data_IF_617306388789
#
_entry.id   IF_617306388789
#
_cell.length_a   1.000
_cell.length_b   1.000
_cell.length_c   1.000
_cell.angle_alpha   90.00
_cell.angle_beta   90.00
_cell.angle_gamma   90.00
#
_symmetry.space_group_name_H-M   'P 1'
#
loop_
_entity.id
_entity.type
_entity.pdbx_description
1 polymer ?
#
# COMPACT_ATOMS: atom_id res chain seq x y z
N UNK A 1 2.05 17.61 -2.57
CA UNK A 1 0.32 17.39 -2.33
C UNK A 1 0.12 16.56 -0.90
N UNK A 2 -0.52 16.63 -0.33
CA UNK A 2 -0.30 15.17 1.21
C UNK A 2 -1.55 14.69 0.39
N UNK A 3 -0.92 13.17 0.81
CA UNK A 3 -2.01 12.14 0.43
C UNK A 3 -2.39 11.40 1.60
N UNK A 4 -3.36 11.06 2.29
CA UNK A 4 -3.56 10.25 3.41
C UNK A 4 -4.25 9.52 3.36
N UNK A 5 -3.78 8.31 3.56
CA UNK A 5 -5.05 6.37 4.04
C UNK A 5 -4.91 6.24 5.47
N UNK A 6 -5.85 5.80 5.31
CA UNK A 6 -5.78 4.36 6.67
C UNK A 6 -6.50 3.00 5.90
N UNK A 7 -6.18 1.91 6.88
CA UNK A 7 -6.83 0.40 7.40
C UNK A 7 -8.82 0.74 7.60
N UNK A 8 -9.05 -0.09 7.15
CA UNK A 8 -10.52 0.00 7.15
C UNK A 8 -10.78 0.15 9.00
N UNK A 9 -10.53 -0.09 9.92
CA UNK A 9 -10.84 0.56 11.03
C UNK A 9 -10.00 1.24 11.90
N UNK A 10 -8.95 2.32 11.07
CA UNK A 10 -8.22 3.10 11.25
C UNK A 10 -7.24 3.22 12.18
N UNK A 11 -6.62 1.45 12.57
CA UNK A 11 -5.38 1.54 13.48
C UNK A 11 -4.14 2.12 12.95
N UNK A 12 -4.17 1.98 11.51
CA UNK A 12 -2.75 2.00 10.68
C UNK A 12 -3.31 2.93 9.61
N UNK A 13 -2.27 3.97 9.79
CA UNK A 13 -2.77 5.12 9.00
C UNK A 13 -1.30 5.90 8.35
N UNK A 14 -1.20 6.51 7.20
CA UNK A 14 -0.51 7.06 6.68
C UNK A 14 -0.45 8.38 6.38
N UNK A 15 0.22 9.46 5.69
CA UNK A 15 0.78 10.68 5.12
C UNK A 15 2.09 10.77 4.00
N UNK A 16 1.23 10.78 3.08
CA UNK A 16 1.99 10.95 1.88
C UNK A 16 2.62 12.00 1.18
N UNK A 17 3.71 13.31 1.29
CA UNK A 17 3.78 14.41 0.48
C UNK A 17 4.37 13.94 -0.61
N UNK A 18 3.30 14.21 -1.67
CA UNK A 18 4.02 13.80 -2.69
C UNK A 18 4.69 14.68 -3.49
N UNK A 19 5.75 14.81 -3.46
CA UNK A 19 6.61 15.79 -4.69
C UNK A 19 7.27 15.46 -5.71
N UNK A 20 7.08 16.40 -6.88
CA UNK A 20 6.45 17.29 -6.60
C UNK A 20 4.63 17.14 -7.05
N UNK A 21 3.85 18.21 -6.71
CA UNK A 21 2.57 17.63 -7.15
C UNK A 21 2.23 17.00 -8.22
N UNK A 22 1.70 15.82 -8.20
CA UNK A 22 1.62 14.77 -9.69
C UNK A 22 0.38 15.29 -10.29
N UNK A 23 0.48 15.06 -11.66
CA UNK A 23 -1.14 15.21 -12.68
C UNK A 23 -1.51 14.00 -12.57
N UNK A 24 -1.12 13.04 -11.99
CA UNK A 24 -1.57 12.04 -12.23
C UNK A 24 -0.81 10.60 -11.06
N UNK A 25 -1.23 9.68 -10.62
CA UNK A 25 -0.55 8.81 -10.01
C UNK A 25 -1.09 7.27 -10.17
N UNK A 26 0.19 6.98 -10.95
CA UNK A 26 0.76 5.44 -10.96
C UNK A 26 0.38 4.68 -9.92
N UNK A 27 -0.79 3.88 -10.02
CA UNK A 27 -0.93 2.45 -9.48
C UNK A 27 -0.71 1.52 -9.71
N UNK A 28 0.38 0.10 -9.24
CA UNK A 28 1.11 -0.78 -9.92
C UNK A 28 0.27 -2.08 -9.62
N UNK A 29 -0.02 -3.05 -9.94
CA UNK A 29 -0.60 -4.14 -9.39
C UNK A 29 0.79 -5.02 -9.22
N UNK A 30 0.67 -5.23 -7.99
CA UNK A 30 1.92 -6.51 -7.45
C UNK A 30 1.76 -7.98 -8.26
N UNK A 31 2.36 -8.44 -8.62
CA UNK A 31 2.40 -10.04 -9.67
C UNK A 31 2.82 -11.06 -8.41
N UNK A 32 3.91 -10.63 -7.26
CA UNK A 32 3.90 -11.83 -6.34
C UNK A 32 2.89 -12.35 -5.80
N UNK A 33 3.53 -13.39 -5.35
CA UNK A 33 2.35 -14.56 -4.53
C UNK A 33 1.48 -14.51 -3.45
N UNK A 34 2.05 -13.38 -2.88
CA UNK A 34 1.03 -12.61 -1.94
C UNK A 34 0.12 -11.96 -2.63
N UNK A 35 0.61 -10.57 -2.75
CA UNK A 35 -0.83 -9.70 -4.01
C UNK A 35 -1.06 -10.29 -5.05
N UNK A 36 -1.01 -11.30 -5.53
CA UNK A 36 -2.23 -11.91 -6.33
C UNK A 36 -2.92 -12.56 -5.58
N UNK A 37 -2.71 -13.08 -4.45
CA UNK A 37 -4.00 -13.53 -3.14
C UNK A 37 -4.82 -12.33 -3.00
N UNK A 38 -3.81 -11.46 -2.65
CA UNK A 38 -4.55 -9.98 -1.74
C UNK A 38 -4.81 -8.99 -3.09
N UNK A 39 -4.61 -8.92 -3.96
CA UNK A 39 -4.99 -8.02 -4.50
C UNK A 39 -4.28 -6.91 -4.53
N UNK A 40 -3.30 -6.53 -4.08
CA UNK A 40 -2.32 -5.27 -3.86
C UNK A 40 -1.80 -4.63 -5.05
N UNK A 41 -2.56 -3.20 -4.57
CA UNK A 41 -2.43 -2.33 -5.95
C UNK A 41 -1.46 -1.24 -5.20
N UNK A 42 -0.14 -0.70 -5.82
CA UNK A 42 0.32 0.01 -4.70
C UNK A 42 1.14 1.14 -5.69
N UNK A 43 1.73 1.96 -4.56
CA UNK A 43 2.39 3.27 -4.96
C UNK A 43 3.70 3.71 -4.26
N UNK A 44 4.21 4.99 -4.68
CA UNK A 44 5.35 5.37 -3.78
C UNK A 44 5.64 6.90 -4.30
N UNK A 45 6.31 8.01 -4.11
CA UNK A 45 6.80 8.41 -4.31
C UNK A 45 8.62 9.12 -4.03
N UNK A 46 9.03 8.79 -4.84
CA UNK A 46 10.29 8.00 -3.89
C UNK A 46 11.28 9.88 -4.09
N UNK A 47 10.74 11.09 -4.29
CA UNK A 47 11.04 12.56 -3.96
C UNK A 47 9.81 12.76 -2.52
N UNK A 48 9.01 12.21 -1.96
CA UNK A 48 8.29 12.80 -0.56
C UNK A 48 8.73 12.19 0.26
N UNK A 49 7.67 12.28 0.97
CA UNK A 49 7.88 11.42 2.17
C UNK A 49 6.74 10.97 2.76
N UNK A 50 7.16 9.68 3.90
CA UNK A 50 5.89 9.11 4.53
C UNK A 50 6.25 8.88 5.80
N UNK A 51 4.93 9.49 6.54
CA UNK A 51 5.14 9.26 7.92
C UNK A 51 3.30 7.71 7.79
N UNK A 52 3.88 7.48 8.67
CA UNK A 52 3.01 5.75 9.24
C UNK A 52 2.79 5.97 10.74
N UNK A 53 1.35 6.38 10.84
CA UNK A 53 0.95 5.90 12.85
C UNK A 53 0.18 5.12 12.80
N UNK A 54 0.63 3.90 13.86
CA UNK A 54 -0.40 3.37 14.47
C UNK A 54 -1.07 3.53 16.32
N UNK A 55 -2.51 3.71 16.03
CA UNK A 55 -2.97 3.14 17.34
C UNK A 55 -2.58 2.64 18.23
N UNK A 56 -2.73 1.39 17.97
CA UNK A 56 -2.46 0.56 18.88
C UNK A 56 -1.37 -1.04 18.05
N UNK A 57 -0.46 -0.45 18.77
CA UNK A 57 0.66 -1.62 18.01
C UNK A 57 0.58 -3.18 18.20
N UNK A 58 -0.03 -3.45 19.43
CA UNK A 58 -0.35 -4.86 18.99
C UNK A 58 -1.49 -5.80 18.26
N UNK A 59 -2.30 -4.99 17.28
CA UNK A 59 -2.99 -4.99 16.43
C UNK A 59 -2.24 -4.73 15.13
N UNK A 60 -0.88 -4.74 15.14
CA UNK A 60 -0.41 -4.58 14.12
C UNK A 60 0.66 -6.26 14.05
N UNK A 61 0.96 -6.52 12.58
CA UNK A 61 1.58 -8.30 12.13
C UNK A 61 2.55 -7.65 11.25
N UNK A 62 3.46 -8.45 11.22
CA UNK A 62 4.47 -7.69 10.05
C UNK A 62 5.12 -9.27 9.37
N UNK A 63 4.27 -9.20 8.06
CA UNK A 63 4.15 -10.86 7.33
C UNK A 63 5.39 -10.16 6.54
N UNK A 64 6.08 -11.08 6.70
CA UNK A 64 7.53 -11.65 5.77
C UNK A 64 7.10 -12.47 4.77
N UNK A 65 8.08 -13.05 3.11
CA UNK A 65 8.00 -14.26 2.99
C UNK A 65 8.97 -13.98 1.89
N UNK A 66 9.63 -15.17 1.18
CA UNK A 66 10.42 -15.41 0.30
C UNK A 66 11.67 -14.99 0.53
N UNK A 67 12.48 -13.75 0.14
CA UNK A 67 13.70 -13.26 0.46
C UNK A 67 13.82 -12.64 1.45
N UNK A 68 12.77 -12.44 2.23
CA UNK A 68 12.13 -11.64 3.73
C UNK A 68 12.61 -9.88 3.60
N UNK A 69 13.00 -9.51 2.51
CA UNK A 69 13.07 -7.65 2.33
C UNK A 69 11.87 -6.72 2.15
N UNK A 70 10.79 -7.65 2.30
CA UNK A 70 9.56 -6.41 2.11
C UNK A 70 8.59 -7.29 3.58
N UNK A 71 8.63 -6.02 4.31
CA UNK A 71 7.35 -6.27 5.11
C UNK A 71 5.83 -5.52 4.96
N UNK A 72 5.15 -6.84 4.96
CA UNK A 72 3.74 -6.22 5.03
C UNK A 72 3.00 -5.78 6.60
N UNK A 73 2.76 -4.90 6.46
CA UNK A 73 2.25 -4.26 7.59
C UNK A 73 0.60 -4.18 7.88
N UNK A 74 0.55 -5.79 8.55
CA UNK A 74 -0.59 -5.75 8.55
C UNK A 74 -2.01 -5.10 9.45
N UNK A 75 -3.10 -4.60 9.40
CA UNK A 75 -3.70 -4.46 10.66
C UNK A 75 -4.74 -6.23 10.92
N UNK A 76 -4.12 -6.34 12.14
CA UNK A 76 -5.01 -7.53 12.52
C UNK A 76 -6.85 -7.54 13.22
N UNK A 77 -7.01 -5.98 13.16
CA UNK A 77 -8.36 -5.98 13.51
C UNK A 77 -9.31 -5.89 12.41
N UNK A 78 -8.39 -5.60 11.34
CA UNK A 78 -9.49 -5.59 10.00
C UNK A 78 -9.04 -6.11 9.10
N UNK A 79 -8.01 -6.45 9.26
CA UNK A 79 -7.36 -7.37 7.60
C UNK A 79 -6.89 -6.65 6.56
N UNK A 80 -6.36 -5.07 6.52
CA UNK A 80 -6.14 -4.55 5.78
C UNK A 80 -5.07 -4.15 5.77
N UNK A 81 -3.85 -4.09 4.67
CA UNK A 81 -2.46 -3.56 4.50
C UNK A 81 -2.19 -2.67 3.65
N UNK A 82 -2.26 -1.31 4.34
CA UNK A 82 -2.19 -0.06 3.80
C UNK A 82 -0.34 -0.01 3.49
N UNK A 83 0.88 0.13 3.91
CA UNK A 83 1.81 -0.17 3.88
C UNK A 83 3.04 -1.28 3.79
N UNK A 84 3.55 -1.44 2.71
CA UNK A 84 4.72 -2.70 2.69
C UNK A 84 6.07 -2.05 2.99
N UNK A 85 7.03 -1.98 3.81
CA UNK A 85 8.43 -1.07 3.61
C UNK A 85 9.43 -2.50 3.42
N UNK A 86 10.52 -1.83 3.37
CA UNK A 86 11.95 -2.61 3.06
C UNK A 86 12.75 -2.11 2.72
N UNK A 87 14.28 -3.09 3.31
CA UNK A 87 15.42 -2.43 3.78
C UNK A 87 16.04 -2.74 2.43
N UNK A 88 16.99 -1.68 2.00
CA UNK A 88 17.76 -2.21 0.85
C UNK A 88 18.96 -1.60 0.89
N UNK A 89 20.31 -2.43 0.55
CA UNK A 89 21.15 -1.36 1.19
C UNK A 89 20.95 -0.63 2.31
N UNK A 90 20.48 -0.58 3.26
CA UNK A 90 20.61 0.14 4.61
C UNK A 90 19.44 1.24 4.56
N UNK A 91 19.00 1.38 3.46
CA UNK A 91 17.69 2.23 2.98
C UNK A 91 16.35 1.40 3.46
N UNK A 92 15.44 2.36 4.09
CA UNK A 92 14.34 2.47 4.14
C UNK A 92 13.64 2.44 2.92
N UNK A 93 12.68 1.44 2.28
CA UNK A 93 11.76 1.90 0.74
C UNK A 93 10.31 1.46 1.65
N UNK A 94 9.37 2.29 1.38
CA UNK A 94 8.06 2.24 1.43
C UNK A 94 7.52 2.43 0.56
N UNK A 95 6.12 1.41 -0.47
CA UNK A 95 5.03 1.89 -0.53
C UNK A 95 3.84 1.71 -0.02
N UNK A 96 2.55 2.54 -0.67
CA UNK A 96 1.40 2.52 -0.08
C UNK A 96 0.29 2.01 -0.66
N UNK A 97 -0.36 1.21 -0.05
CA UNK A 97 -1.90 0.89 -1.08
C UNK A 97 -2.73 1.83 -1.30
N UNK A 98 -3.05 1.89 -2.89
CA UNK A 98 -3.77 3.33 -3.32
C UNK A 98 -5.37 2.98 -2.68
N UNK A 99 -5.35 1.05 -2.65
CA UNK A 99 -7.06 1.15 -2.14
C UNK A 99 -7.21 1.66 -0.78
N UNK A 100 -6.56 2.07 0.07
CA UNK A 100 -6.40 2.76 1.54
C UNK A 100 -6.59 4.17 1.31
N UNK A 101 -6.44 4.66 0.27
CA UNK A 101 -6.49 6.15 -0.21
C UNK A 101 -8.08 6.87 0.97
N UNK A 102 -8.07 8.22 1.35
CA UNK A 102 -9.10 8.50 1.70
C UNK A 102 -9.33 10.15 0.81
N UNK A 103 -8.32 10.12 0.17
CA UNK A 103 -8.50 11.53 -0.80
C UNK A 103 -9.10 10.55 -2.04
N UNK A 104 -10.04 11.33 -2.47
CA UNK A 104 -11.02 11.26 -3.91
C UNK A 104 -9.43 11.81 -5.27
N UNK A 105 -8.54 10.64 -5.24
CA UNK A 105 -7.63 11.35 -6.24
C UNK A 105 -7.59 10.26 -7.22
N UNK A 106 -7.21 10.66 -8.56
CA UNK A 106 -7.48 9.73 -9.69
C UNK A 106 -5.95 9.26 -10.10
N UNK A 107 -5.83 7.65 -9.60
CA UNK A 107 -5.08 7.03 -9.87
C UNK A 107 -4.93 6.43 -11.79
N UNK A 108 -3.90 5.68 -11.85
CA UNK A 108 -4.16 5.28 -13.12
C UNK A 108 -4.69 4.37 -13.22
N UNK A 109 -5.77 3.58 -13.66
CA UNK A 109 -6.74 2.63 -13.11
C UNK A 109 -6.57 1.64 -14.11
N UNK A 110 -5.51 1.66 -15.15
CA UNK A 110 -5.72 0.63 -15.78
C UNK A 110 -5.23 -0.75 -15.46
N UNK A 111 -4.20 -0.90 -14.27
CA UNK A 111 -3.78 -2.05 -14.08
C UNK A 111 -5.12 -2.24 -12.32
N UNK A 112 -5.72 -1.64 -12.38
CA UNK A 112 -6.98 -2.03 -11.18
C UNK A 112 -7.62 -3.10 -12.09
N UNK A 113 -8.62 -2.44 -13.21
CA UNK A 113 -9.50 -3.00 -13.98
C UNK A 113 -9.26 -4.29 -14.31
N UNK A 114 -7.98 -4.64 -14.93
CA UNK A 114 -7.53 -6.13 -14.91
C UNK A 114 -8.10 -7.03 -14.07
N UNK A 115 -7.52 -6.51 -12.98
CA UNK A 115 -7.64 -6.99 -11.30
C UNK A 115 -8.61 -7.68 -11.14
N UNK A 116 -9.66 -7.00 -11.13
CA UNK A 116 -11.20 -6.84 -10.87
C UNK A 116 -11.62 -8.28 -11.15
N UNK A 117 -11.45 -8.06 -12.83
CA UNK A 117 -11.90 -8.87 -14.14
C UNK A 117 -11.48 -10.33 -13.87
N UNK A 118 -10.15 -10.30 -13.51
CA UNK A 118 -9.68 -11.67 -13.31
C UNK A 118 -10.23 -12.09 -11.73
N UNK A 119 -10.43 -11.47 -10.73
CA UNK A 119 -11.15 -11.97 -9.70
C UNK A 119 -12.29 -12.47 -9.78
N UNK A 120 -13.26 -11.83 -10.71
CA UNK A 120 -14.23 -11.98 -10.99
C UNK A 120 -14.43 -13.81 -11.37
N UNK A 121 -13.78 -13.87 -12.52
CA UNK A 121 -13.35 -15.00 -13.05
C UNK A 121 -12.94 -15.97 -12.45
N UNK A 122 -12.02 -15.97 -11.04
CA UNK A 122 -11.89 -16.78 -10.38
C UNK A 122 -13.01 -16.87 -9.19
N UNK A 123 -14.07 -16.24 -9.25
CA UNK A 123 -15.27 -16.67 -8.27
C UNK A 123 -16.06 -17.44 -9.29
#
# INVERSE_FOLDING_TARGET
MLITGLCHCGNISFALNWQPDPSEIQARVCTCSFCVKHGGVWTSCPTGSLTVSVKDRVRVSNYVFGTKTAEFHVCTACGVVPVVSSRIDGRLYAVVSVNAFENSLRCSDAPRQPSRARMNKSA
#
